data_IF_075997479510
#
_entry.id   IF_075997479510
#
_cell.length_a   1.000
_cell.length_b   1.000
_cell.length_c   1.000
_cell.angle_alpha   90.00
_cell.angle_beta   90.00
_cell.angle_gamma   90.00
#
_symmetry.space_group_name_H-M   'P 1'
#
loop_
_entity.id
_entity.type
_entity.pdbx_description
1 polymer ?
#
# COMPACT_ATOMS: atom_id res chain seq x y z
N UNK A 1 57.13 -11.69 1.93
CA UNK A 1 55.92 -11.06 2.22
C UNK A 1 56.09 -9.78 2.70
N UNK A 2 55.50 -8.83 1.57
CA UNK A 2 55.82 -7.40 2.54
C UNK A 2 54.99 -7.58 3.68
N UNK A 3 55.06 -6.72 4.97
CA UNK A 3 53.93 -6.41 5.32
C UNK A 3 54.06 -5.10 5.51
N UNK A 4 52.81 -4.65 5.09
CA UNK A 4 52.15 -3.59 4.88
C UNK A 4 51.98 -2.86 5.94
N UNK A 5 52.78 -1.56 6.72
CA UNK A 5 52.86 -1.16 7.95
C UNK A 5 52.11 0.15 7.78
N UNK A 6 50.93 0.21 8.12
CA UNK A 6 50.03 1.50 8.07
C UNK A 6 50.69 2.39 9.22
N UNK A 7 50.92 4.12 9.27
CA UNK A 7 50.34 4.69 10.20
C UNK A 7 48.89 4.99 11.00
N UNK A 8 49.30 5.66 11.86
CA UNK A 8 48.52 5.69 12.48
C UNK A 8 47.18 6.43 11.92
N UNK A 9 47.36 7.60 11.18
CA UNK A 9 46.73 8.65 10.56
C UNK A 9 45.98 7.61 9.42
N UNK A 10 46.68 6.98 8.90
CA UNK A 10 46.00 6.17 7.63
C UNK A 10 45.15 4.87 8.30
N UNK A 11 45.43 4.54 9.40
CA UNK A 11 44.58 3.50 9.99
C UNK A 11 43.49 4.44 10.46
N UNK A 12 43.28 5.31 10.92
CA UNK A 12 42.29 6.43 11.38
C UNK A 12 41.00 6.66 10.22
N UNK A 13 42.05 7.26 9.04
CA UNK A 13 41.56 7.22 7.60
C UNK A 13 40.37 6.26 6.77
N UNK A 14 41.21 5.09 7.09
CA UNK A 14 40.67 3.81 6.95
C UNK A 14 39.33 3.32 7.63
N UNK A 15 39.39 3.53 9.37
CA UNK A 15 38.49 3.33 9.83
C UNK A 15 37.23 4.32 9.83
N UNK A 16 37.02 5.89 9.91
CA UNK A 16 36.86 6.66 9.54
C UNK A 16 35.45 6.19 8.19
N UNK A 17 36.49 6.01 7.08
CA UNK A 17 36.28 5.43 5.41
C UNK A 17 34.80 4.34 5.52
N UNK A 18 35.21 3.65 6.82
CA UNK A 18 34.95 2.64 6.80
C UNK A 18 33.43 2.48 7.28
N UNK A 19 33.24 3.44 8.06
CA UNK A 19 32.27 3.70 9.40
C UNK A 19 31.17 4.25 8.39
N UNK A 20 31.76 5.31 7.75
CA UNK A 20 30.72 6.24 6.75
C UNK A 20 30.18 4.91 5.58
N UNK A 21 31.10 4.07 5.13
CA UNK A 21 30.54 3.39 4.16
C UNK A 21 29.62 3.02 4.77
N UNK A 22 29.55 2.10 6.30
CA UNK A 22 28.65 1.01 6.49
C UNK A 22 27.28 1.73 6.84
N UNK A 23 27.48 3.22 7.11
CA UNK A 23 26.55 4.01 7.33
C UNK A 23 25.41 4.18 6.46
N UNK A 24 26.07 4.60 5.57
CA UNK A 24 25.46 4.67 4.50
C UNK A 24 24.87 2.80 3.84
N UNK A 25 25.23 2.52 3.71
CA UNK A 25 25.09 0.77 3.23
C UNK A 25 23.77 0.61 4.18
N UNK A 26 23.78 0.72 5.85
CA UNK A 26 22.54 0.77 6.06
C UNK A 26 21.84 1.78 6.09
N UNK A 27 22.21 3.05 5.75
CA UNK A 27 20.37 3.84 5.54
C UNK A 27 19.61 3.13 4.26
N UNK A 28 20.65 3.15 3.34
CA UNK A 28 20.51 2.43 2.14
C UNK A 28 19.36 0.92 2.08
N UNK A 29 19.81 -0.28 2.70
CA UNK A 29 19.33 -1.05 3.24
C UNK A 29 17.75 -0.85 3.90
N UNK A 30 17.78 0.13 4.99
CA UNK A 30 16.79 0.82 5.59
C UNK A 30 15.74 1.10 4.56
N UNK A 31 16.28 2.04 3.81
CA UNK A 31 15.07 2.96 3.12
C UNK A 31 14.42 2.00 2.21
N UNK A 32 15.48 0.90 1.50
CA UNK A 32 14.77 -0.12 0.77
C UNK A 32 13.83 -1.37 1.07
N UNK A 33 13.82 -1.47 2.51
CA UNK A 33 13.14 -2.20 3.70
C UNK A 33 11.61 -1.40 3.59
N UNK A 34 11.53 0.15 4.07
CA UNK A 34 10.42 0.79 4.30
C UNK A 34 9.72 1.10 2.96
N UNK A 35 10.55 1.13 1.72
CA UNK A 35 9.83 1.17 0.60
C UNK A 35 9.46 -0.13 0.22
N UNK A 36 9.89 -0.62 0.23
CA UNK A 36 9.20 -2.61 0.36
C UNK A 36 7.59 -2.89 1.18
N UNK A 37 7.97 -2.59 2.63
CA UNK A 37 6.74 -2.38 3.24
C UNK A 37 5.89 -1.64 3.03
N UNK A 38 5.94 -0.59 2.88
CA UNK A 38 5.14 0.59 2.17
C UNK A 38 4.07 0.02 1.10
N UNK A 39 4.61 -0.72 -0.22
CA UNK A 39 4.49 -1.28 -1.33
C UNK A 39 3.59 -2.96 -1.35
N UNK A 40 3.66 -3.25 -0.09
CA UNK A 40 3.32 -4.52 0.14
C UNK A 40 2.04 -4.14 1.12
N UNK A 41 2.25 -3.31 2.23
CA UNK A 41 0.69 -2.55 2.80
C UNK A 41 -0.56 -2.17 1.83
N UNK A 42 -0.05 -1.09 1.02
CA UNK A 42 -0.47 -0.47 -0.16
C UNK A 42 -1.11 -1.97 -1.38
N UNK A 43 -0.59 -2.62 -1.09
CA UNK A 43 -0.74 -3.69 -2.07
C UNK A 43 -2.09 -4.51 -1.55
N UNK A 44 -1.82 -5.13 0.02
CA UNK A 44 -2.07 -5.42 0.56
C UNK A 44 -3.32 -5.25 1.30
N UNK A 45 -4.02 -3.69 1.18
CA UNK A 45 -5.00 -2.74 1.41
C UNK A 45 -5.60 -2.42 0.30
N UNK A 46 -5.14 -2.39 -0.92
CA UNK A 46 -5.98 -2.62 -1.89
C UNK A 46 -6.78 -3.89 -2.39
N UNK A 47 -6.03 -5.12 -2.00
CA UNK A 47 -6.83 -6.59 -1.78
C UNK A 47 -7.78 -6.92 -1.29
N UNK A 48 -8.11 -6.40 0.07
CA UNK A 48 -9.28 -5.93 1.07
C UNK A 48 -10.18 -4.72 0.55
N UNK A 49 -10.11 -4.11 -0.60
CA UNK A 49 -10.45 -2.90 -0.76
C UNK A 49 -12.29 -3.04 -0.66
N UNK A 50 -12.12 -4.23 -1.57
CA UNK A 50 -13.86 -4.99 -2.22
C UNK A 50 -14.58 -4.88 -0.81
N UNK A 51 -13.57 -6.01 -0.23
CA UNK A 51 -14.50 -6.23 1.54
C UNK A 51 -14.68 -5.06 2.23
N UNK A 52 -13.88 -4.03 2.21
CA UNK A 52 -13.85 -2.93 2.89
C UNK A 52 -15.31 -1.95 2.50
N UNK A 53 -15.49 -1.91 1.29
CA UNK A 53 -16.63 -1.82 0.62
C UNK A 53 -17.95 -1.85 0.79
N UNK A 54 -17.95 -3.44 0.85
CA UNK A 54 -19.03 -4.50 1.50
C UNK A 54 -19.56 -4.18 2.71
N UNK A 55 -18.31 -4.28 3.40
CA UNK A 55 -18.46 -4.01 5.23
C UNK A 55 -19.27 -2.39 5.42
N UNK A 56 -18.26 -1.70 4.55
CA UNK A 56 -19.40 0.15 4.69
C UNK A 56 -20.73 -0.62 4.65
N UNK A 57 -20.87 -0.59 3.28
CA UNK A 57 -22.75 -1.26 2.64
C UNK A 57 -23.44 -1.79 3.93
N UNK A 58 -23.00 -2.71 4.44
CA UNK A 58 -23.59 -4.32 4.62
C UNK A 58 -23.78 -4.30 6.34
N UNK A 59 -22.37 -3.81 6.87
CA UNK A 59 -22.43 -3.59 8.59
C UNK A 59 -23.32 -3.76 9.05
N UNK A 60 -24.06 -2.70 9.17
CA UNK A 60 -25.66 -2.00 10.17
C UNK A 60 -26.53 -3.34 9.91
N UNK A 61 -26.31 -3.67 8.44
CA UNK A 61 -27.87 -4.43 8.24
C UNK A 61 -27.43 -5.53 8.89
N UNK A 62 -26.34 -6.29 8.97
CA UNK A 62 -25.92 -7.43 9.85
C UNK A 62 -26.34 -7.88 11.01
N UNK A 63 -25.74 -6.51 11.79
CA UNK A 63 -26.54 -6.23 13.15
C UNK A 63 -27.49 -5.89 13.78
N UNK A 64 -28.58 -5.20 12.26
CA UNK A 64 -29.99 -5.64 12.65
C UNK A 64 -30.67 -6.78 12.66
N UNK A 65 -30.15 -7.69 11.74
CA UNK A 65 -30.61 -9.06 11.49
C UNK A 65 -30.22 -9.78 12.63
N UNK A 66 -28.92 -9.75 13.69
CA UNK A 66 -28.69 -10.34 14.92
C UNK A 66 -29.88 -9.75 15.84
N UNK A 67 -30.49 -8.19 16.29
CA UNK A 67 -31.64 -8.25 17.00
C UNK A 67 -32.48 -9.00 16.71
N UNK A 68 -33.14 -9.66 15.33
CA UNK A 68 -34.28 -9.95 15.41
C UNK A 68 -34.45 -11.68 15.88
N UNK A 69 -32.68 -12.77 16.16
CA UNK A 69 -32.54 -13.73 15.95
C UNK A 69 -32.67 -14.27 18.58
N UNK A 70 -32.81 -12.87 18.93
CA UNK A 70 -33.01 -13.37 20.45
C UNK A 70 -31.91 -13.71 20.69
N UNK A 71 -31.06 -13.94 20.64
CA UNK A 71 -29.82 -14.79 21.45
C UNK A 71 -28.61 -13.56 22.08
N UNK A 72 -29.18 -12.49 21.79
CA UNK A 72 -28.33 -11.33 22.91
C UNK A 72 -29.34 -10.69 24.14
N UNK A 73 -28.77 -10.38 24.88
CA UNK A 73 -29.48 -9.33 26.20
C UNK A 73 -28.88 -8.19 25.52
N UNK A 74 -30.57 -6.94 26.11
CA UNK A 74 -30.26 -5.51 24.90
C UNK A 74 -29.30 -4.68 25.50
N UNK A 75 -28.08 -4.99 26.42
CA UNK A 75 -27.17 -4.84 27.00
C UNK A 75 -26.14 -5.24 26.23
N UNK A 76 -25.89 -6.22 25.54
CA UNK A 76 -25.04 -7.30 24.29
C UNK A 76 -25.10 -6.61 23.39
N UNK A 77 -26.80 -6.25 22.97
CA UNK A 77 -27.10 -5.93 21.66
C UNK A 77 -26.68 -4.25 21.51
N UNK A 78 -26.82 -3.66 22.19
CA UNK A 78 -26.22 -2.09 22.76
C UNK A 78 -24.86 -2.04 22.32
N UNK A 79 -23.75 -2.70 23.02
CA UNK A 79 -22.63 -3.14 23.33
C UNK A 79 -21.93 -3.22 21.73
N UNK A 80 -22.17 -4.62 21.03
CA UNK A 80 -22.28 -5.06 19.46
C UNK A 80 -22.65 -3.85 18.72
N UNK A 81 -23.66 -3.34 18.81
CA UNK A 81 -23.68 -2.62 17.83
C UNK A 81 -22.77 -1.54 17.94
N UNK A 82 -22.26 -0.45 19.07
CA UNK A 82 -21.73 0.43 19.15
C UNK A 82 -20.38 -0.10 18.29
N UNK A 83 -19.66 -1.40 19.07
CA UNK A 83 -18.62 -1.65 17.97
C UNK A 83 -19.01 -1.50 16.91
N UNK A 84 -19.64 -1.95 15.67
CA UNK A 84 -20.11 -2.39 14.83
C UNK A 84 -19.89 -0.77 13.74
N UNK A 85 -20.50 -0.14 14.76
CA UNK A 85 -20.61 1.80 14.44
C UNK A 85 -19.21 2.28 14.20
N UNK A 86 -18.53 1.80 15.12
CA UNK A 86 -17.30 2.12 15.37
C UNK A 86 -16.16 1.65 14.18
N UNK A 87 -16.50 0.46 13.74
CA UNK A 87 -15.58 -0.17 12.51
C UNK A 87 -16.20 0.28 11.52
N UNK A 88 -16.99 0.37 11.41
CA UNK A 88 -17.88 1.04 9.62
C UNK A 88 -17.08 2.37 9.70
N UNK A 89 -17.48 3.44 10.77
CA UNK A 89 -17.28 4.56 10.80
C UNK A 89 -15.51 4.74 10.40
N UNK A 90 -14.47 4.14 10.93
CA UNK A 90 -13.28 3.92 10.57
C UNK A 90 -13.30 3.23 8.98
N UNK A 91 -13.73 2.50 8.58
CA UNK A 91 -14.00 1.85 7.62
C UNK A 91 -13.97 3.13 6.53
N UNK A 92 -14.87 3.57 6.82
CA UNK A 92 -15.69 4.74 5.34
C UNK A 92 -14.37 5.92 5.40
N UNK A 93 -14.00 6.40 6.74
CA UNK A 93 -12.81 7.31 6.80
C UNK A 93 -11.51 6.61 6.26
N UNK A 94 -11.09 5.39 5.96
CA UNK A 94 -10.19 4.66 5.00
C UNK A 94 -10.82 4.59 4.05
N UNK A 95 -11.69 4.30 3.70
CA UNK A 95 -12.14 4.39 1.71
C UNK A 95 -12.22 5.77 1.69
N UNK A 96 -12.34 6.50 2.07
CA UNK A 96 -12.59 8.10 1.39
C UNK A 96 -10.50 8.61 1.27
N UNK A 97 -10.13 8.32 2.03
CA UNK A 97 -8.66 8.15 1.95
C UNK A 97 -7.98 7.39 0.61
N UNK A 98 -8.43 6.42 0.45
CA UNK A 98 -7.81 5.67 -0.69
C UNK A 98 -8.86 5.81 -1.87
N UNK A 99 -9.89 6.29 -1.72
CA UNK A 99 -10.72 6.39 -3.20
C UNK A 99 -10.53 8.22 -3.66
N UNK A 100 -9.74 9.09 -2.68
CA UNK A 100 -9.26 10.35 -3.17
C UNK A 100 -8.01 10.21 -4.10
N UNK A 101 -7.20 8.96 -3.23
CA UNK A 101 -5.90 9.11 -3.69
C UNK A 101 -5.85 7.99 -5.43
N UNK A 102 -6.90 7.32 -5.41
CA UNK A 102 -7.40 6.42 -6.58
C UNK A 102 -7.65 7.57 -7.57
N UNK A 103 -8.55 8.08 -6.94
CA UNK A 103 -9.01 9.31 -8.18
C UNK A 103 -7.90 10.56 -8.67
N UNK A 104 -6.84 10.72 -7.84
CA UNK A 104 -5.81 11.42 -8.25
C UNK A 104 -5.17 10.45 -9.14
N UNK A 105 -4.55 9.64 -9.22
CA UNK A 105 -3.80 8.09 -9.90
C UNK A 105 -4.65 8.66 -11.34
N UNK A 106 -5.90 7.96 -11.41
CA UNK A 106 -7.15 8.04 -12.63
C UNK A 106 -6.55 9.37 -13.17
N UNK A 107 -6.50 10.62 -12.63
CA UNK A 107 -6.81 11.95 -13.26
C UNK A 107 -5.27 12.04 -13.72
N UNK A 108 -4.16 11.42 -12.92
CA UNK A 108 -2.37 11.44 -13.79
C UNK A 108 -2.69 10.52 -14.82
N UNK A 109 -3.42 9.36 -15.15
CA UNK A 109 -3.50 8.15 -16.18
C UNK A 109 -4.01 8.94 -17.43
N UNK A 110 -4.66 9.78 -17.23
CA UNK A 110 -5.68 10.44 -18.26
C UNK A 110 -4.57 11.66 -18.39
N UNK A 111 -4.25 12.42 -18.33
CA UNK A 111 -3.02 13.48 -18.11
C UNK A 111 -2.40 13.30 -19.88
N UNK A 112 -1.81 11.79 -18.99
CA UNK A 112 -0.46 11.39 -19.41
C UNK A 112 -0.84 10.22 -20.37
N UNK A 113 -2.44 9.84 -21.21
CA UNK A 113 -2.41 9.25 -22.03
C UNK A 113 -2.44 7.95 -21.91
N UNK A 114 -2.29 7.49 -20.47
CA UNK A 114 -2.24 5.70 -20.05
C UNK A 114 -3.12 5.46 -19.05
N UNK A 115 -4.48 5.86 -19.95
CA UNK A 115 -5.50 5.38 -19.25
C UNK A 115 -5.82 3.97 -18.92
N UNK A 116 -5.25 3.13 -20.03
CA UNK A 116 -5.06 1.63 -20.13
C UNK A 116 -4.65 1.48 -18.67
N UNK A 117 -3.21 1.82 -18.27
CA UNK A 117 -2.83 1.48 -17.19
C UNK A 117 -3.35 1.07 -15.72
N UNK A 118 -4.48 2.23 -15.65
CA UNK A 118 -5.25 2.76 -14.52
C UNK A 118 -6.63 1.46 -14.88
N UNK A 119 -6.70 1.38 -16.23
CA UNK A 119 -8.19 0.46 -16.36
C UNK A 119 -7.35 -1.21 -15.87
N UNK A 120 -6.24 -1.49 -16.52
CA UNK A 120 -5.53 -2.59 -15.77
C UNK A 120 -5.41 -3.12 -14.13
N UNK A 121 -5.70 -1.81 -13.72
CA UNK A 121 -5.64 -1.30 -12.12
C UNK A 121 -7.13 -1.91 -11.32
N UNK A 122 -7.97 -1.03 -12.29
CA UNK A 122 -10.06 -1.41 -11.73
C UNK A 122 -9.85 -2.67 -11.85
N UNK A 123 -9.75 -3.45 -13.42
CA UNK A 123 -10.14 -4.57 -13.26
C UNK A 123 -9.05 -5.46 -12.46
N UNK A 124 -8.27 -5.09 -11.98
CA UNK A 124 -7.37 -6.50 -11.04
C UNK A 124 -8.42 -6.41 -9.81
N UNK A 125 -8.22 -4.90 -8.92
CA UNK A 125 -8.41 -4.42 -7.62
C UNK A 125 -10.23 -4.55 -7.54
N UNK A 126 -10.96 -3.87 -8.09
CA UNK A 126 -12.02 -3.59 -8.53
C UNK A 126 -13.05 -4.53 -8.65
N UNK A 127 -12.92 -5.55 -10.04
CA UNK A 127 -13.32 -6.02 -10.08
C UNK A 127 -12.96 -7.47 -10.17
N UNK A 128 -11.57 -7.74 -9.96
CA UNK A 128 -11.31 -8.97 -9.54
C UNK A 128 -10.43 -10.16 -10.38
N UNK A 129 -10.06 -9.35 -11.47
CA UNK A 129 -9.62 -10.42 -13.00
C UNK A 129 -8.18 -10.58 -12.20
N UNK A 130 -7.78 -11.78 -12.56
CA UNK A 130 -6.35 -12.38 -12.87
C UNK A 130 -5.67 -11.35 -13.69
N UNK A 131 -4.00 -11.63 -13.40
CA UNK A 131 -3.19 -10.91 -14.92
C UNK A 131 -3.45 -11.36 -16.01
N UNK A 132 -3.44 -12.43 -16.36
CA UNK A 132 -4.10 -13.11 -17.60
C UNK A 132 -5.41 -12.92 -18.49
N UNK A 133 -6.15 -12.75 -17.52
CA UNK A 133 -7.79 -12.12 -17.94
C UNK A 133 -7.53 -10.86 -18.62
N UNK A 134 -6.81 -9.88 -17.52
CA UNK A 134 -6.32 -8.24 -17.53
C UNK A 134 -5.86 -8.18 -19.07
N UNK A 135 -4.62 -9.30 -19.35
CA UNK A 135 -3.88 -9.41 -20.55
C UNK A 135 -4.56 -9.40 -21.90
N UNK A 136 -5.63 -10.31 -21.94
CA UNK A 136 -6.32 -10.84 -22.87
C UNK A 136 -7.54 -9.48 -23.13
N UNK A 137 -7.93 -9.37 -22.02
CA UNK A 137 -9.12 -8.19 -22.14
C UNK A 137 -8.51 -6.88 -22.82
N UNK A 138 -7.16 -6.56 -22.69
CA UNK A 138 -6.59 -5.15 -22.65
C UNK A 138 -5.72 -5.63 -24.29
N UNK A 139 -5.60 -6.49 -24.53
CA UNK A 139 -4.86 -7.21 -25.90
C UNK A 139 -3.30 -6.42 -25.75
N UNK A 140 -2.66 -6.90 -24.59
CA UNK A 140 -1.01 -6.73 -24.08
C UNK A 140 -0.74 -7.88 -24.20
N UNK A 141 0.56 -7.92 -23.57
CA UNK A 141 1.63 -8.79 -23.52
C UNK A 141 1.33 -9.52 -21.77
N UNK A 142 1.49 -10.83 -21.51
CA UNK A 142 1.29 -11.60 -20.48
C UNK A 142 1.92 -10.81 -19.10
N UNK A 143 2.90 -10.33 -19.09
CA UNK A 143 3.57 -9.58 -18.00
C UNK A 143 3.55 -8.22 -17.87
N UNK A 144 2.59 -7.29 -18.82
CA UNK A 144 2.42 -5.89 -18.82
C UNK A 144 1.30 -5.37 -17.71
N UNK A 145 0.03 -6.02 -17.64
CA UNK A 145 -0.64 -5.56 -16.64
C UNK A 145 0.53 -5.48 -15.29
N UNK A 146 0.73 -6.52 -14.81
CA UNK A 146 1.35 -6.80 -13.55
C UNK A 146 2.47 -5.64 -13.39
N UNK A 147 3.82 -5.21 -14.43
CA UNK A 147 4.27 -3.89 -14.41
C UNK A 147 3.54 -2.72 -14.61
N UNK A 148 2.66 -2.44 -14.80
CA UNK A 148 1.41 -1.40 -15.23
C UNK A 148 0.83 -1.44 -13.26
N UNK A 149 0.24 -2.45 -12.92
CA UNK A 149 -0.48 -2.44 -11.73
C UNK A 149 0.76 -1.88 -10.41
N UNK A 150 2.02 -2.55 -11.02
CA UNK A 150 3.10 -2.51 -9.86
C UNK A 150 3.15 -0.88 -9.46
N UNK A 151 3.41 -0.22 -10.83
CA UNK A 151 3.64 0.88 -10.68
C UNK A 151 2.42 1.64 -10.16
N UNK A 152 1.48 2.01 -10.61
CA UNK A 152 0.29 2.24 -10.10
C UNK A 152 0.38 2.33 -8.43
N UNK A 153 0.70 0.96 -7.72
CA UNK A 153 0.75 0.54 -6.56
C UNK A 153 2.06 1.60 -6.03
N UNK A 154 3.13 1.80 -6.46
CA UNK A 154 4.36 2.54 -5.48
C UNK A 154 3.99 3.90 -5.43
N UNK A 155 2.78 4.31 -6.78
CA UNK A 155 2.48 5.74 -6.45
C UNK A 155 1.31 5.72 -5.50
N UNK A 156 0.23 4.94 -5.28
CA UNK A 156 -0.38 5.27 -4.24
C UNK A 156 -0.31 5.06 -2.84
N UNK A 157 1.20 4.10 -2.71
CA UNK A 157 1.99 4.24 -1.63
C UNK A 157 2.22 5.39 -0.90
N UNK A 158 3.11 6.39 -2.06
CA UNK A 158 3.15 7.94 -1.88
C UNK A 158 2.02 8.45 -1.62
N UNK A 159 0.80 8.21 -2.08
CA UNK A 159 -0.27 9.59 -1.90
C UNK A 159 -0.70 8.96 -0.51
N UNK A 160 -0.72 7.40 0.14
CA UNK A 160 -1.35 7.18 1.00
C UNK A 160 -0.14 7.35 2.33
N UNK A 161 0.74 7.56 2.07
CA UNK A 161 2.16 6.97 3.16
C UNK A 161 2.59 8.15 3.37
N UNK A 162 2.77 9.18 2.45
CA UNK A 162 3.25 10.20 1.97
C UNK A 162 5.21 10.02 1.79
N UNK A 163 5.92 10.73 1.83
CA UNK A 163 6.92 10.63 1.57
C UNK A 163 8.19 10.38 2.55
N UNK A 164 9.16 9.96 2.18
CA UNK A 164 9.85 9.92 3.75
C UNK A 164 10.76 10.95 3.97
N UNK A 165 11.65 11.78 5.05
CA UNK A 165 12.06 12.95 5.22
C UNK A 165 13.77 12.53 4.28
N UNK A 166 14.12 11.42 4.27
CA UNK A 166 15.12 10.97 4.18
C UNK A 166 14.63 11.05 2.58
N UNK A 167 14.01 10.79 1.91
CA UNK A 167 13.68 10.92 0.59
C UNK A 167 13.85 12.20 -0.10
N UNK A 168 13.62 13.15 0.58
CA UNK A 168 13.85 14.56 0.68
C UNK A 168 15.38 15.11 0.55
N UNK A 169 16.00 14.41 1.15
CA UNK A 169 17.63 15.22 1.44
C UNK A 169 18.35 14.51 0.35
N UNK A 170 17.95 14.32 -0.53
CA UNK A 170 18.95 13.86 -1.77
C UNK A 170 18.61 14.71 -2.77
#
# INVERSE_FOLDING_TARGET
MSEIRLNEDELEQIITTAAKKGVEIYKREEQKKHKADKYHDTFSLMKCYRDAVFHRDNAVSEAAQLQQQGELTEEQQATYLRSIRRTRFKTILMLDHIDKAVEEIERRRQQQGREVEYKAFELYFMQGLDYADIAEELNTGKNTPRRWISGIINELSVLLWGIDEDTIAQ
#
